data_IF_036636813812
#
_entry.id   IF_036636813812
#
_cell.length_a   1.000
_cell.length_b   1.000
_cell.length_c   1.000
_cell.angle_alpha   90.00
_cell.angle_beta   90.00
_cell.angle_gamma   90.00
#
_symmetry.space_group_name_H-M   'P 1'
#
loop_
_entity.id
_entity.type
_entity.pdbx_description
1 polymer ?
#
# COMPACT_ATOMS: atom_id res chain seq x y z
N UNK A 1 -22.85 -17.98 -24.01
CA UNK A 1 -22.21 -16.83 -23.34
C UNK A 1 -20.44 -16.91 -22.43
N UNK A 2 -19.84 -16.24 -22.73
CA UNK A 2 -18.30 -16.60 -21.97
C UNK A 2 -18.36 -15.57 -20.62
N UNK A 3 -18.87 -16.84 -19.62
CA UNK A 3 -18.33 -16.05 -18.57
C UNK A 3 -17.02 -15.90 -18.54
N UNK A 4 -16.33 -15.02 -17.78
CA UNK A 4 -15.05 -14.76 -17.27
C UNK A 4 -15.43 -14.45 -15.86
N UNK A 5 -14.74 -15.64 -14.76
CA UNK A 5 -14.40 -15.79 -13.82
C UNK A 5 -13.33 -14.59 -13.56
N UNK A 6 -13.28 -13.88 -12.22
CA UNK A 6 -11.71 -13.53 -11.85
C UNK A 6 -11.85 -13.56 -10.48
N UNK A 7 -10.78 -13.72 -10.15
CA UNK A 7 -10.18 -13.24 -8.24
C UNK A 7 -9.10 -12.74 -8.09
N UNK A 8 -9.05 -11.95 -8.21
CA UNK A 8 -8.11 -11.12 -7.50
C UNK A 8 -7.33 -11.02 -6.14
N UNK A 9 -6.78 -11.85 -5.77
CA UNK A 9 -6.00 -12.30 -4.83
C UNK A 9 -5.74 -10.94 -3.97
N UNK A 10 -6.45 -11.04 -2.77
CA UNK A 10 -6.42 -10.32 -1.30
C UNK A 10 -5.54 -9.33 -1.34
N UNK A 11 -5.53 -7.69 -2.12
CA UNK A 11 -4.69 -6.94 -1.83
C UNK A 11 -5.36 -5.94 -0.34
N UNK A 12 -4.93 -6.03 0.68
CA UNK A 12 -5.09 -5.40 1.31
C UNK A 12 -4.45 -4.22 2.71
N UNK A 13 -3.17 -4.75 2.80
CA UNK A 13 -2.20 -4.76 3.85
C UNK A 13 -0.80 -5.11 2.60
N UNK A 14 0.07 -4.15 2.57
CA UNK A 14 1.02 -4.54 1.80
C UNK A 14 2.29 -3.33 2.93
N UNK A 15 3.12 -4.49 3.08
CA UNK A 15 4.25 -3.66 3.57
C UNK A 15 5.52 -3.15 2.66
N UNK A 16 5.82 -2.06 3.08
CA UNK A 16 7.04 -1.26 2.37
C UNK A 16 8.52 -2.28 2.26
N UNK A 17 8.92 -2.05 1.03
CA UNK A 17 9.83 -2.98 0.74
C UNK A 17 9.41 -4.59 -0.18
N UNK A 18 8.19 -4.67 0.17
CA UNK A 18 7.44 -5.97 -0.11
C UNK A 18 6.97 -5.85 -1.63
N UNK A 19 7.34 -7.03 -2.23
CA UNK A 19 6.86 -7.16 -3.58
C UNK A 19 4.72 -7.33 -4.14
N UNK A 20 4.32 -6.29 -4.47
CA UNK A 20 3.36 -6.22 -4.74
C UNK A 20 2.88 -7.46 -6.24
N UNK A 21 2.37 -8.65 -6.59
CA UNK A 21 2.10 -9.28 -7.13
C UNK A 21 0.18 -9.32 -7.71
N UNK A 22 -0.60 -9.15 -9.17
CA UNK A 22 -1.34 -8.88 -9.08
C UNK A 22 -1.62 -10.06 -10.73
N UNK A 23 -2.56 -11.18 -10.61
CA UNK A 23 -3.10 -11.66 -11.49
C UNK A 23 -4.01 -11.67 -12.27
N UNK A 24 -4.41 -11.31 -13.62
CA UNK A 24 -5.11 -11.02 -14.00
C UNK A 24 -5.78 -12.19 -15.40
N UNK A 25 -6.83 -13.08 -15.31
CA UNK A 25 -6.78 -14.14 -15.53
C UNK A 25 -8.39 -14.34 -16.84
N UNK A 26 -7.95 -14.22 -18.20
CA UNK A 26 -9.09 -14.21 -19.09
C UNK A 26 -9.61 -15.47 -19.63
N UNK A 27 -10.54 -16.27 -18.97
CA UNK A 27 -11.23 -17.49 -19.25
C UNK A 27 -11.73 -17.78 -21.07
N UNK A 28 -10.61 -17.21 -22.01
CA UNK A 28 -10.70 -16.94 -23.36
C UNK A 28 -11.64 -15.64 -23.91
N UNK A 29 -12.07 -15.69 -25.23
CA UNK A 29 -12.47 -14.47 -25.57
C UNK A 29 -11.85 -14.39 -27.16
N UNK A 30 -13.15 -14.01 -28.07
CA UNK A 30 -12.83 -13.82 -29.31
C UNK A 30 -13.44 -12.26 -29.64
N UNK A 31 -12.80 -11.32 -30.14
CA UNK A 31 -11.21 -11.46 -30.47
C UNK A 31 -10.39 -11.72 -29.06
N UNK A 32 -9.08 -11.81 -28.89
CA UNK A 32 -8.10 -12.29 -28.27
C UNK A 32 -8.09 -11.23 -27.33
N UNK A 33 -8.49 -11.11 -25.59
CA UNK A 33 -8.27 -10.30 -24.62
C UNK A 33 -6.80 -9.95 -24.47
N UNK A 34 -6.27 -8.73 -23.69
CA UNK A 34 -4.93 -7.97 -23.30
C UNK A 34 -5.32 -7.59 -22.23
N UNK A 35 -4.25 -7.38 -21.35
CA UNK A 35 -4.28 -7.02 -20.00
C UNK A 35 -3.30 -6.22 -19.76
N UNK A 36 -3.60 -4.98 -18.99
CA UNK A 36 -3.01 -3.69 -18.83
C UNK A 36 -3.87 -3.47 -17.15
N UNK A 37 -2.42 -3.25 -16.33
CA UNK A 37 -2.22 -3.20 -15.24
C UNK A 37 -1.59 -1.68 -14.49
N UNK A 38 -1.79 -0.87 -14.28
CA UNK A 38 -1.24 0.17 -13.70
C UNK A 38 -1.39 0.52 -12.22
N UNK A 39 -0.92 1.54 -11.60
CA UNK A 39 -0.62 1.74 -10.22
C UNK A 39 -1.22 3.47 -10.11
N UNK A 40 -2.25 3.48 -9.23
CA UNK A 40 -3.00 5.57 -9.01
C UNK A 40 -2.48 5.82 -7.95
N UNK A 41 -2.20 6.73 -7.53
CA UNK A 41 -2.07 7.59 -6.24
C UNK A 41 -3.38 8.11 -5.71
N UNK A 42 -3.42 8.51 -4.86
CA UNK A 42 -4.33 9.26 -3.84
C UNK A 42 -4.36 11.56 -5.18
N UNK A 43 -3.15 11.64 -5.34
CA UNK A 43 -3.31 12.52 -5.95
C UNK A 43 -2.93 12.69 -7.86
N UNK A 44 -3.24 11.41 -8.33
CA UNK A 44 -3.81 10.87 -9.85
C UNK A 44 -2.48 10.30 -10.35
N UNK A 45 -1.42 10.67 -10.03
CA UNK A 45 -0.13 9.67 -10.45
C UNK A 45 -0.08 8.62 -10.92
N UNK A 46 0.40 8.35 -12.27
CA UNK A 46 -0.07 6.75 -12.53
C UNK A 46 1.07 5.98 -12.79
N UNK A 47 1.72 4.87 -12.56
CA UNK A 47 2.70 3.65 -13.20
C UNK A 47 2.24 3.03 -13.29
N UNK A 48 3.01 2.34 -14.34
CA UNK A 48 2.73 1.14 -15.21
C UNK A 48 3.45 -0.16 -14.21
N UNK A 49 2.69 -1.44 -14.55
CA UNK A 49 2.92 -2.42 -13.31
C UNK A 49 3.81 -3.32 -14.21
N UNK A 50 5.20 -3.53 -13.72
CA UNK A 50 6.17 -4.58 -15.46
C UNK A 50 5.16 -6.09 -15.05
N UNK A 51 5.24 -6.41 -16.10
CA UNK A 51 4.39 -7.35 -16.88
C UNK A 51 5.25 -8.84 -17.31
N UNK A 52 4.86 -9.47 -15.91
CA UNK A 52 5.04 -11.36 -16.46
C UNK A 52 4.21 -12.06 -16.79
N UNK A 53 4.10 -12.32 -17.97
CA UNK A 53 3.08 -13.23 -18.61
C UNK A 53 3.52 -14.53 -19.12
N UNK A 54 2.87 -15.38 -18.14
CA UNK A 54 2.76 -16.53 -17.41
C UNK A 54 1.52 -17.06 -18.40
N UNK A 55 2.25 -17.66 -19.48
CA UNK A 55 0.88 -18.57 -21.09
C UNK A 55 0.56 -19.54 -20.02
N UNK A 56 -0.54 -19.48 -19.36
CA UNK A 56 -1.23 -21.06 -19.40
C UNK A 56 -1.11 -21.61 -20.22
N UNK A 57 -0.97 -22.98 -21.02
CA UNK A 57 -1.15 -23.28 -22.01
C UNK A 57 -2.45 -24.28 -22.07
N UNK A 58 -2.98 -24.38 -21.23
CA UNK A 58 -4.20 -25.33 -21.60
C UNK A 58 -5.60 -24.03 -21.36
N UNK A 59 -6.42 -24.35 -22.64
CA UNK A 59 -7.69 -23.81 -23.32
C UNK A 59 -7.55 -22.56 -23.34
N UNK A 60 -7.27 -21.73 -23.96
CA UNK A 60 -7.72 -20.05 -24.51
C UNK A 60 -7.33 -18.90 -23.79
N UNK A 61 -6.99 -19.51 -22.25
CA UNK A 61 -6.97 -19.05 -20.81
C UNK A 61 -5.87 -18.17 -21.41
N UNK A 62 -5.58 -16.70 -21.11
CA UNK A 62 -4.77 -15.85 -20.69
C UNK A 62 -4.58 -15.49 -19.52
N UNK A 63 -3.46 -15.26 -18.57
CA UNK A 63 -3.02 -15.45 -17.50
C UNK A 63 -1.77 -14.14 -18.05
N UNK A 64 -1.94 -13.41 -16.77
CA UNK A 64 -1.56 -12.10 -16.52
C UNK A 64 -0.40 -11.78 -15.48
N UNK A 65 0.56 -11.53 -14.79
CA UNK A 65 0.90 -11.27 -13.79
C UNK A 65 1.39 -10.37 -14.07
N UNK A 66 1.56 -9.14 -12.68
CA UNK A 66 1.71 -8.14 -12.79
C UNK A 66 2.25 -7.68 -11.31
N UNK A 67 3.65 -7.08 -11.26
CA UNK A 67 4.76 -6.71 -9.85
C UNK A 67 5.13 -5.31 -10.03
N UNK A 68 5.11 -4.83 -9.05
CA UNK A 68 6.25 -3.86 -8.41
C UNK A 68 6.76 -4.19 -7.14
N UNK A 69 7.85 -3.07 -6.92
CA UNK A 69 8.23 -2.86 -5.66
C UNK A 69 7.05 -2.66 -4.70
N UNK A 70 7.08 -2.28 -3.73
CA UNK A 70 6.15 -1.58 -2.61
C UNK A 70 6.53 -0.49 -2.35
N UNK A 71 6.04 0.72 -2.38
CA UNK A 71 6.87 2.21 -1.60
C UNK A 71 6.24 2.78 -0.77
N UNK A 72 6.47 3.40 -0.19
CA UNK A 72 5.44 4.63 0.92
C UNK A 72 4.38 5.70 0.34
N UNK A 73 5.01 5.86 -1.16
CA UNK A 73 4.01 6.92 -1.58
C UNK A 73 2.85 6.14 -2.37
N UNK A 74 3.24 5.16 -2.38
CA UNK A 74 1.31 4.01 -2.41
C UNK A 74 0.68 3.61 -2.10
N UNK A 75 0.76 4.30 -0.77
CA UNK A 75 -0.61 4.62 0.52
C UNK A 75 -1.42 5.41 0.02
N UNK A 76 -2.42 4.18 0.37
CA UNK A 76 -3.92 5.11 0.00
C UNK A 76 -4.23 5.70 -1.42
N UNK A 77 -3.48 4.95 -2.78
CA UNK A 77 -4.04 4.76 -3.60
C UNK A 77 -4.57 3.54 -4.77
N UNK A 78 -4.60 3.39 -5.76
CA UNK A 78 -5.14 2.27 -6.03
C UNK A 78 -4.19 1.35 -7.23
N UNK A 79 -4.67 0.02 -7.19
CA UNK A 79 -4.24 -0.77 -8.64
C UNK A 79 -5.31 -0.88 -9.01
N UNK A 80 -4.99 -0.62 -10.54
CA UNK A 80 -6.17 -0.74 -11.88
C UNK A 80 -5.55 -1.92 -12.91
N UNK A 81 -6.57 -2.50 -13.18
CA UNK A 81 -6.16 -3.36 -13.95
C UNK A 81 -7.26 -2.89 -15.68
N UNK A 82 -6.79 -2.80 -16.65
CA UNK A 82 -7.85 -3.27 -17.46
C UNK A 82 -7.50 -4.01 -18.38
N UNK A 83 -9.03 -4.90 -19.08
CA UNK A 83 -8.84 -5.74 -20.11
C UNK A 83 -9.36 -5.26 -21.17
N UNK A 84 -8.86 -5.08 -22.52
CA UNK A 84 -9.11 -4.88 -23.47
C UNK A 84 -9.36 -5.64 -24.47
N UNK A 85 -10.17 -5.61 -25.15
CA UNK A 85 -10.90 -6.90 -26.09
C UNK A 85 -11.49 -6.18 -27.38
N UNK A 86 -10.99 -6.16 -28.83
CA UNK A 86 -11.01 -5.26 -29.66
C UNK A 86 -12.75 -5.34 -30.07
N UNK A 87 -13.21 -4.10 -30.57
CA UNK A 87 -14.84 -4.34 -31.02
C UNK A 87 -15.71 -4.54 -29.66
N UNK A 88 -15.41 -4.78 -28.13
CA UNK A 88 -15.87 -4.54 -26.93
C UNK A 88 -15.62 -3.26 -26.37
N UNK A 89 -16.53 -3.27 -25.54
CA UNK A 89 -16.27 -2.51 -23.96
C UNK A 89 -15.14 -2.93 -23.13
N UNK A 90 -14.30 -1.68 -22.93
CA UNK A 90 -13.21 -2.06 -21.91
C UNK A 90 -14.11 -3.17 -20.09
N UNK A 91 -13.37 -3.33 -19.57
CA UNK A 91 -13.54 -3.27 -18.01
C UNK A 91 -11.98 -3.24 -17.30
N UNK A 92 -12.49 -2.66 -16.61
CA UNK A 92 -11.30 -1.76 -15.72
C UNK A 92 -12.34 -2.01 -13.93
N UNK A 93 -11.16 -2.40 -13.42
CA UNK A 93 -11.13 -2.85 -11.84
C UNK A 93 -10.26 -2.22 -11.53
N UNK A 94 -10.44 -2.01 -10.06
CA UNK A 94 -9.55 -1.10 -9.20
C UNK A 94 -9.49 -1.88 -7.58
N UNK A 95 -8.48 -1.50 -7.14
CA UNK A 95 -8.36 -2.26 -5.65
C UNK A 95 -7.74 -1.49 -4.96
N UNK A 96 -8.49 -0.64 -3.67
CA UNK A 96 -7.47 0.29 -3.03
C UNK A 96 -6.13 -0.70 -2.47
N UNK A 97 -5.29 0.14 -2.64
CA UNK A 97 -4.50 -0.53 -1.65
C UNK A 97 -3.47 0.79 -0.23
N UNK A 98 -3.00 -0.58 0.92
CA UNK A 98 -2.22 0.24 2.28
C UNK A 98 -1.47 -0.09 2.57
N UNK A 99 -0.42 0.55 2.28
CA UNK A 99 1.62 0.26 2.71
C UNK A 99 1.59 0.62 4.01
N UNK A 100 2.16 -0.53 4.70
CA UNK A 100 2.41 -0.42 5.92
C UNK A 100 3.82 0.28 5.92
N UNK A 101 4.59 1.55 6.13
CA UNK A 101 5.69 1.95 6.75
C UNK A 101 5.86 2.53 8.05
N UNK A 102 7.03 2.49 8.96
CA UNK A 102 7.38 3.50 10.36
C UNK A 102 7.58 4.87 9.64
N UNK A 103 7.34 5.61 10.57
CA UNK A 103 8.00 6.73 10.34
C UNK A 103 9.35 6.58 10.69
N UNK A 104 9.91 7.36 9.80
CA UNK A 104 11.78 7.69 9.59
C UNK A 104 12.39 8.23 10.71
N UNK A 105 11.87 9.27 11.86
CA UNK A 105 12.18 10.12 12.40
C UNK A 105 11.18 10.42 14.01
N UNK A 106 12.21 10.89 15.09
CA UNK A 106 11.44 11.16 16.19
C UNK A 106 12.30 12.41 16.47
N UNK A 107 11.60 13.67 16.64
CA UNK A 107 12.12 14.90 17.51
C UNK A 107 11.39 15.08 18.54
N UNK A 108 12.49 16.05 19.74
CA UNK A 108 11.62 16.70 20.60
C UNK A 108 12.17 17.64 21.05
N UNK A 109 11.78 18.80 21.59
CA UNK A 109 11.53 20.19 21.89
C UNK A 109 10.94 20.53 23.00
N UNK A 110 12.12 21.47 23.82
CA UNK A 110 11.24 22.01 25.67
C UNK A 110 11.81 22.84 25.75
N UNK A 111 11.50 23.85 27.05
CA UNK A 111 11.87 23.84 27.99
C UNK A 111 11.77 24.09 29.09
N UNK A 112 12.53 24.00 29.98
CA UNK A 112 12.24 23.58 31.38
C UNK A 112 12.68 25.41 31.87
N UNK A 113 12.03 25.98 33.05
CA UNK A 113 12.33 26.86 33.69
C UNK A 113 11.91 26.54 35.07
N UNK A 114 12.73 27.15 36.17
CA UNK A 114 13.02 27.07 37.28
C UNK A 114 11.47 27.51 37.80
N UNK A 115 10.76 26.57 38.71
CA UNK A 115 9.32 26.98 38.94
C UNK A 115 8.28 26.91 38.22
N UNK A 116 8.38 26.78 36.73
CA UNK A 116 7.24 26.58 35.46
C UNK A 116 7.16 25.12 35.56
N UNK A 117 5.73 24.84 34.78
CA UNK A 117 5.40 23.83 34.15
C UNK A 117 6.65 23.78 33.11
N UNK A 118 6.48 22.15 32.94
CA UNK A 118 7.80 21.53 31.93
C UNK A 118 6.46 21.40 30.85
N UNK A 119 6.99 21.83 29.69
CA UNK A 119 6.18 21.97 28.13
C UNK A 119 7.63 21.44 27.57
N UNK A 120 7.07 20.28 26.87
CA UNK A 120 7.54 19.20 25.82
C UNK A 120 6.92 19.27 24.76
N UNK A 121 7.22 19.17 23.28
CA UNK A 121 6.76 18.86 22.20
C UNK A 121 7.66 17.78 21.69
N UNK A 122 7.00 16.39 20.80
CA UNK A 122 7.60 15.82 20.40
C UNK A 122 7.02 15.30 19.53
N UNK A 123 7.50 15.29 17.76
CA UNK A 123 7.04 15.76 16.94
C UNK A 123 7.68 13.56 16.54
N UNK A 124 7.04 13.23 15.17
CA UNK A 124 7.22 12.39 14.70
C UNK A 124 6.94 12.50 13.14
N UNK A 125 7.84 11.60 12.26
CA UNK A 125 7.79 11.62 10.77
C UNK A 125 6.40 10.66 10.96
N UNK A 126 5.73 10.50 9.28
CA UNK A 126 4.78 10.38 8.92
C UNK A 126 4.62 8.50 8.98
N UNK A 127 4.32 7.66 9.52
CA UNK A 127 4.31 6.22 9.24
C UNK A 127 2.76 5.52 9.49
N UNK A 128 2.26 4.75 8.64
CA UNK A 128 1.37 4.20 8.74
C UNK A 128 1.36 2.62 8.78
N UNK A 129 0.52 2.12 10.22
CA UNK A 129 -0.51 3.32 10.66
C UNK A 129 0.75 4.53 11.48
N UNK A 130 -0.63 5.05 11.94
CA UNK A 130 0.10 6.58 12.58
C UNK A 130 1.31 5.87 14.14
N UNK A 131 2.26 6.70 14.09
CA UNK A 131 3.01 6.32 15.31
C UNK A 131 2.32 6.65 16.35
N UNK A 132 2.35 5.92 17.51
CA UNK A 132 2.26 5.98 18.66
C UNK A 132 3.18 6.32 19.62
N UNK A 133 3.33 7.98 20.14
CA UNK A 133 4.24 8.27 21.34
C UNK A 133 3.50 7.57 22.63
N UNK A 134 4.82 7.35 23.43
CA UNK A 134 4.75 7.39 24.68
C UNK A 134 5.55 7.91 25.23
N UNK A 135 5.59 8.57 26.24
CA UNK A 135 6.61 9.49 26.95
C UNK A 135 6.33 8.87 28.79
N UNK A 136 7.70 8.63 29.07
CA UNK A 136 8.00 8.18 30.67
C UNK A 136 8.85 9.26 31.31
N UNK A 137 8.36 10.29 32.30
CA UNK A 137 9.15 10.60 32.92
C UNK A 137 9.79 9.85 33.96
N UNK A 138 11.50 8.98 34.10
CA UNK A 138 11.17 8.88 35.51
C UNK A 138 12.33 10.28 36.41
N UNK A 139 11.99 9.77 37.54
CA UNK A 139 12.85 10.89 38.47
C UNK A 139 13.77 10.08 38.71
N UNK A 140 15.22 10.28 38.12
CA UNK A 140 16.76 10.58 38.67
C UNK A 140 16.34 10.14 40.06
N UNK A 141 15.53 10.22 41.20
CA UNK A 141 15.38 10.13 42.92
C UNK A 141 15.43 8.57 42.56
N UNK A 142 16.36 8.54 43.53
CA UNK A 142 16.56 7.18 44.02
C UNK A 142 15.25 6.56 44.70
N UNK A 143 14.18 6.92 45.00
CA UNK A 143 12.81 6.59 45.38
C UNK A 143 11.88 6.29 44.65
N UNK A 144 11.87 5.13 44.23
CA UNK A 144 10.31 4.48 44.05
C UNK A 144 9.34 5.29 43.60
N UNK A 145 8.85 6.27 43.21
CA UNK A 145 7.90 6.63 42.47
C UNK A 145 7.68 7.08 40.66
N UNK A 146 7.04 6.22 39.82
CA UNK A 146 6.98 6.41 39.03
C UNK A 146 5.50 6.65 38.18
N UNK A 147 5.92 7.69 38.27
CA UNK A 147 4.57 8.15 37.57
C UNK A 147 4.26 8.27 35.78
N UNK A 148 3.18 7.56 35.85
CA UNK A 148 3.08 7.08 34.13
C UNK A 148 1.56 8.32 33.73
N UNK A 149 2.30 8.81 32.86
CA UNK A 149 0.85 9.95 32.45
C UNK A 149 0.34 9.30 31.31
#
# INVERSE_FOLDING_TARGET
>A
EAKTQWTATRLQLLREGEHLSVSVKSLGGNPKPSHRCWRQTADGLVVSLDSFVKQVKEANQLETSFGMKVEKWMNGGHVVCRVKQDGLQDRVFRKNISVIFPSNWISWSGQLVNGSDLNLTVETGEGNPKPVLKCTLNSGRSDGERLTV
#
